data_IF_809098413154
#
_entry.id   IF_809098413154
#
_cell.length_a   1.000
_cell.length_b   1.000
_cell.length_c   1.000
_cell.angle_alpha   90.00
_cell.angle_beta   90.00
_cell.angle_gamma   90.00
#
_symmetry.space_group_name_H-M   'P 1'
#
loop_
_entity.id
_entity.type
_entity.pdbx_description
1 polymer ?
#
# COMPACT_ATOMS: atom_id res chain seq x y z
N UNK A 1 -14.95 68.74 -43.45
CA UNK A 1 -14.69 67.55 -42.27
C UNK A 1 -15.18 67.14 -41.16
N UNK A 2 -15.43 68.64 -40.39
CA UNK A 2 -16.64 68.53 -38.97
C UNK A 2 -17.66 67.49 -39.13
N UNK A 3 -18.58 67.75 -40.13
CA UNK A 3 -19.54 67.36 -40.76
C UNK A 3 -19.75 65.38 -40.53
N UNK A 4 -18.55 65.33 -41.31
CA UNK A 4 -18.26 63.96 -41.34
C UNK A 4 -17.59 62.87 -40.12
N UNK A 5 -17.34 63.55 -39.42
CA UNK A 5 -16.58 62.92 -37.96
C UNK A 5 -17.95 63.09 -36.75
N UNK A 6 -18.63 63.84 -37.04
CA UNK A 6 -20.40 63.46 -36.15
C UNK A 6 -21.09 62.18 -36.67
N UNK A 7 -20.89 62.40 -37.90
CA UNK A 7 -21.98 61.14 -38.24
C UNK A 7 -20.95 59.49 -38.20
N UNK A 8 -19.85 59.66 -38.48
CA UNK A 8 -18.96 58.64 -37.72
C UNK A 8 -19.04 58.69 -36.26
N UNK A 9 -18.96 59.11 -35.55
CA UNK A 9 -19.52 59.25 -34.41
C UNK A 9 -20.80 59.12 -33.66
N UNK A 10 -21.64 59.38 -34.33
CA UNK A 10 -23.39 58.80 -34.26
C UNK A 10 -23.39 57.38 -34.61
N UNK A 11 -22.55 57.12 -35.49
CA UNK A 11 -22.53 55.50 -36.18
C UNK A 11 -22.14 54.74 -35.23
N UNK A 12 -20.93 55.17 -34.44
CA UNK A 12 -20.06 54.51 -33.35
C UNK A 12 -21.51 53.77 -32.28
N UNK A 13 -21.28 55.19 -31.53
CA UNK A 13 -22.42 55.64 -30.87
C UNK A 13 -23.81 54.36 -30.94
N UNK A 14 -24.27 54.10 -32.13
CA UNK A 14 -25.59 53.49 -32.60
C UNK A 14 -24.73 51.79 -32.38
N UNK A 15 -23.76 51.61 -32.79
CA UNK A 15 -23.22 50.09 -33.06
C UNK A 15 -22.66 49.78 -31.49
N UNK A 16 -22.21 50.46 -30.63
CA UNK A 16 -22.04 49.97 -29.09
C UNK A 16 -23.46 50.11 -28.18
N UNK A 17 -24.46 50.38 -28.75
CA UNK A 17 -25.81 50.33 -28.26
C UNK A 17 -26.60 48.72 -28.30
N UNK A 18 -26.04 48.08 -29.44
CA UNK A 18 -26.51 46.93 -29.66
C UNK A 18 -25.78 45.90 -28.93
N UNK A 19 -24.53 46.05 -28.19
CA UNK A 19 -23.69 44.83 -27.62
C UNK A 19 -24.01 44.29 -25.89
N UNK A 20 -25.07 45.30 -25.21
CA UNK A 20 -26.11 45.04 -24.50
C UNK A 20 -27.14 44.31 -24.19
N UNK A 21 -27.57 43.75 -25.08
CA UNK A 21 -28.66 42.92 -24.92
C UNK A 21 -28.28 41.75 -24.84
N UNK A 22 -27.71 41.10 -23.70
CA UNK A 22 -27.33 40.28 -23.01
C UNK A 22 -28.93 39.59 -23.29
N UNK A 23 -29.65 38.90 -24.15
CA UNK A 23 -30.39 37.63 -23.99
C UNK A 23 -29.75 36.70 -23.21
N UNK A 24 -29.92 36.70 -21.86
CA UNK A 24 -29.27 36.00 -20.89
C UNK A 24 -30.87 34.97 -20.52
N UNK A 25 -30.91 34.18 -21.74
CA UNK A 25 -31.47 32.43 -21.84
C UNK A 25 -31.14 32.19 -20.74
N UNK A 26 -31.64 32.25 -19.39
CA UNK A 26 -31.26 31.05 -18.22
C UNK A 26 -31.53 29.87 -18.60
N UNK A 27 -30.65 29.36 -19.04
CA UNK A 27 -30.05 27.61 -19.58
C UNK A 27 -30.49 27.20 -18.41
N UNK A 28 -29.91 28.07 -17.30
CA UNK A 28 -29.59 26.59 -16.01
C UNK A 28 -30.26 27.69 -14.53
N UNK A 29 -31.35 27.48 -14.95
CA UNK A 29 -32.34 28.51 -13.56
C UNK A 29 -31.70 29.13 -12.21
N UNK A 30 -30.77 28.70 -12.13
CA UNK A 30 -29.76 29.15 -10.72
C UNK A 30 -28.47 29.60 -11.04
N UNK A 31 -27.44 30.91 -10.35
CA UNK A 31 -26.49 31.68 -10.71
C UNK A 31 -25.61 30.28 -10.39
N UNK A 32 -24.46 30.29 -11.56
CA UNK A 32 -22.92 29.44 -11.16
C UNK A 32 -22.17 29.59 -9.36
N UNK A 33 -22.89 30.52 -8.67
CA UNK A 33 -22.50 31.00 -7.26
C UNK A 33 -23.09 29.64 -6.74
N UNK A 34 -24.75 30.22 -6.66
CA UNK A 34 -25.42 29.19 -6.02
C UNK A 34 -25.44 27.68 -6.51
N UNK A 35 -25.34 26.97 -7.97
CA UNK A 35 -24.83 25.81 -8.34
C UNK A 35 -23.74 25.38 -7.94
N UNK A 36 -22.64 26.14 -7.05
CA UNK A 36 -21.20 25.65 -6.84
C UNK A 36 -21.25 25.48 -4.83
N UNK A 37 -22.46 26.46 -4.37
CA UNK A 37 -22.58 26.17 -3.11
C UNK A 37 -23.63 25.06 -2.88
N UNK A 38 -24.26 25.15 -3.59
CA UNK A 38 -25.39 23.40 -3.68
C UNK A 38 -24.02 22.13 -3.88
N UNK A 39 -23.44 22.40 -4.72
CA UNK A 39 -22.29 21.04 -5.18
C UNK A 39 -21.27 20.97 -4.33
N UNK A 40 -20.73 22.10 -3.13
CA UNK A 40 -20.39 21.68 -2.06
C UNK A 40 -20.86 20.75 -0.78
N UNK A 41 -22.12 21.78 -0.80
CA UNK A 41 -23.17 21.13 0.62
C UNK A 41 -23.20 19.45 0.11
N UNK A 42 -23.99 19.29 -1.00
CA UNK A 42 -24.22 17.75 -1.58
C UNK A 42 -22.80 16.71 -1.59
N UNK A 43 -21.61 17.27 -1.82
CA UNK A 43 -20.32 16.54 -2.12
C UNK A 43 -20.00 16.19 -0.33
N UNK A 44 -19.88 17.69 0.83
CA UNK A 44 -20.13 17.19 1.89
C UNK A 44 -21.07 16.13 2.89
N UNK A 45 -22.04 16.41 2.25
CA UNK A 45 -23.32 15.42 2.98
C UNK A 45 -22.98 13.89 2.06
N UNK A 46 -22.20 13.51 1.17
CA UNK A 46 -22.18 12.31 0.11
C UNK A 46 -20.86 11.66 1.31
N UNK A 47 -20.05 12.61 1.12
CA UNK A 47 -18.70 12.10 1.69
C UNK A 47 -18.73 11.82 2.97
N UNK A 48 -19.98 12.45 4.23
CA UNK A 48 -20.03 12.06 5.64
C UNK A 48 -21.13 10.61 5.79
N UNK A 49 -21.97 10.40 4.43
CA UNK A 49 -22.83 9.42 4.14
C UNK A 49 -22.76 8.24 4.15
N UNK A 50 -20.61 8.10 3.81
CA UNK A 50 -20.57 6.43 3.86
C UNK A 50 -20.32 6.53 5.79
N UNK A 51 -21.23 5.38 6.34
CA UNK A 51 -20.85 5.46 7.86
C UNK A 51 -19.67 4.44 8.20
N UNK A 52 -19.42 3.59 6.91
CA UNK A 52 -17.56 3.08 7.27
C UNK A 52 -16.79 3.24 6.20
N UNK A 53 -17.07 4.40 5.89
CA UNK A 53 -16.43 5.72 4.97
C UNK A 53 -15.87 4.71 3.34
N UNK A 54 -14.86 4.90 2.84
CA UNK A 54 -14.34 5.28 1.31
C UNK A 54 -12.94 4.39 0.94
N UNK A 55 -12.89 3.97 0.22
CA UNK A 55 -11.57 3.11 -0.05
C UNK A 55 -11.63 3.85 -1.61
N UNK A 56 -10.29 4.75 -1.42
CA UNK A 56 -9.86 5.42 -2.30
C UNK A 56 -8.65 4.41 -3.25
N UNK A 57 -8.71 4.01 -4.45
CA UNK A 57 -7.03 4.01 -5.01
C UNK A 57 -6.47 4.82 -5.65
N UNK A 58 -5.46 5.14 -5.03
CA UNK A 58 -4.62 6.12 -5.05
C UNK A 58 -3.32 6.62 -5.79
N UNK A 59 -3.08 6.96 -6.41
CA UNK A 59 -2.26 7.19 -7.64
C UNK A 59 -0.87 8.30 -7.61
N UNK A 60 0.54 8.00 -7.17
CA UNK A 60 1.15 8.82 -6.90
C UNK A 60 2.61 9.44 -8.70
N UNK A 61 2.59 10.28 -8.44
CA UNK A 61 3.71 10.74 -9.73
C UNK A 61 2.75 11.32 -10.68
N UNK A 62 3.22 12.13 -11.67
CA UNK A 62 2.37 13.16 -12.53
C UNK A 62 2.51 12.05 -13.78
N UNK A 63 1.05 11.94 -14.08
CA UNK A 63 0.90 11.14 -15.21
C UNK A 63 0.78 9.08 -14.96
N UNK A 64 0.81 9.38 -13.83
CA UNK A 64 0.55 7.79 -12.82
C UNK A 64 2.30 7.16 -12.79
N UNK A 65 3.11 8.07 -12.98
CA UNK A 65 4.93 7.43 -13.18
C UNK A 65 5.19 6.83 -11.95
N UNK A 66 4.48 6.90 -10.44
CA UNK A 66 5.10 6.67 -9.74
C UNK A 66 3.99 5.07 -8.74
N UNK A 67 3.88 5.16 -7.64
CA UNK A 67 3.09 4.49 -7.26
C UNK A 67 1.59 4.15 -7.26
N UNK A 68 1.24 2.70 -6.70
CA UNK A 68 -0.24 2.72 -6.54
C UNK A 68 -0.50 2.17 -5.31
N UNK A 69 -1.98 2.69 -4.18
CA UNK A 69 -2.03 2.59 -3.26
C UNK A 69 -3.51 2.77 -2.57
N UNK A 70 -3.90 1.78 -1.49
CA UNK A 70 -5.20 1.92 -1.14
C UNK A 70 -5.32 3.32 -0.20
N UNK A 71 -6.04 3.52 0.49
CA UNK A 71 -6.28 4.62 1.04
C UNK A 71 -8.00 4.31 1.55
N UNK A 72 -8.08 4.34 3.28
CA UNK A 72 -9.22 3.86 3.77
C UNK A 72 -9.76 5.34 4.30
N UNK A 73 -10.95 5.83 3.99
CA UNK A 73 -11.26 7.61 4.29
C UNK A 73 -12.10 7.40 4.99
N UNK A 74 -12.96 8.13 6.12
CA UNK A 74 -14.57 8.17 6.84
C UNK A 74 -13.89 9.72 7.25
N UNK A 75 -15.32 10.28 6.84
CA UNK A 75 -15.73 11.84 6.87
C UNK A 75 -16.88 11.88 8.21
N UNK A 76 -16.67 12.56 8.66
CA UNK A 76 -17.59 13.30 9.98
C UNK A 76 -17.23 14.60 10.51
N UNK A 77 -17.94 15.28 10.86
CA UNK A 77 -18.30 16.48 11.45
C UNK A 77 -16.71 17.28 11.05
N UNK A 78 -16.78 17.35 9.94
CA UNK A 78 -15.04 18.34 9.21
C UNK A 78 -13.79 17.71 9.98
N UNK A 79 -13.72 16.17 10.09
CA UNK A 79 -12.84 15.36 10.52
C UNK A 79 -12.90 13.95 9.31
N UNK A 80 -11.20 13.66 8.72
CA UNK A 80 -11.30 12.79 8.30
C UNK A 80 -10.19 11.89 9.02
N UNK A 81 -10.72 10.42 9.30
CA UNK A 81 -10.18 9.10 9.80
C UNK A 81 -9.54 8.79 8.67
N UNK A 82 -8.15 8.21 8.48
CA UNK A 82 -7.10 7.67 7.56
C UNK A 82 -6.39 6.25 8.02
N UNK A 83 -6.58 5.68 7.51
CA UNK A 83 -5.82 4.29 7.40
C UNK A 83 -5.21 4.14 5.81
N UNK A 84 -4.02 3.17 5.32
CA UNK A 84 -3.62 3.09 3.78
C UNK A 84 -2.51 1.40 4.42
N UNK A 85 -2.28 0.88 3.03
CA UNK A 85 -1.52 0.06 3.35
C UNK A 85 0.12 0.00 3.74
N UNK A 86 0.38 1.91 3.28
CA UNK A 86 1.66 2.29 3.74
C UNK A 86 1.41 2.32 5.40
N UNK A 87 0.75 1.81 5.96
CA UNK A 87 0.91 2.04 7.38
C UNK A 87 0.39 0.48 8.10
N UNK A 88 0.64 0.38 9.49
CA UNK A 88 0.24 -0.84 9.88
C UNK A 88 -1.22 -0.50 10.34
N UNK A 89 -1.94 -2.07 9.73
CA UNK A 89 -3.41 -2.17 9.78
C UNK A 89 -4.43 -1.60 10.07
N UNK A 90 -4.27 -1.51 11.61
CA UNK A 90 -4.65 -0.85 12.93
C UNK A 90 -4.35 0.62 13.14
N UNK A 91 -3.65 1.04 12.35
CA UNK A 91 -3.18 2.51 12.22
C UNK A 91 -4.35 3.40 11.78
N UNK A 92 -5.04 4.66 12.57
CA UNK A 92 -5.40 5.51 11.90
C UNK A 92 -5.24 6.77 12.94
N UNK A 93 -5.30 7.71 11.49
CA UNK A 93 -5.17 8.75 11.81
C UNK A 93 -5.59 10.28 11.59
N UNK A 94 -6.05 11.02 12.31
CA UNK A 94 -6.80 12.08 12.22
C UNK A 94 -6.69 13.35 11.51
N UNK A 95 -6.94 13.90 10.61
CA UNK A 95 -6.92 15.14 9.99
C UNK A 95 -8.62 15.94 10.06
N UNK A 96 -8.43 17.01 9.97
CA UNK A 96 -9.41 18.03 9.76
C UNK A 96 -9.53 17.80 7.73
N UNK A 97 -11.03 17.69 7.40
CA UNK A 97 -11.15 18.16 5.96
C UNK A 97 -11.76 19.07 5.64
N UNK A 98 -12.41 19.59 4.40
CA UNK A 98 -12.75 20.67 3.88
C UNK A 98 -13.45 20.09 2.58
N UNK A 99 -14.69 20.90 1.87
CA UNK A 99 -14.70 20.70 0.33
C UNK A 99 -14.42 22.35 0.12
N UNK A 100 -13.54 23.28 -0.62
CA UNK A 100 -13.65 23.80 -0.86
C UNK A 100 -13.66 24.65 -1.84
N UNK A 101 -14.16 25.89 -2.68
CA UNK A 101 -14.57 26.72 -3.85
C UNK A 101 -13.25 26.76 -4.72
N UNK A 102 -12.63 25.97 -5.53
CA UNK A 102 -11.36 26.18 -6.38
C UNK A 102 -11.63 26.10 -7.53
N UNK A 103 -12.37 26.45 -8.65
CA UNK A 103 -12.37 26.27 -9.48
C UNK A 103 -13.14 24.79 -9.99
N UNK A 104 -14.16 24.55 -9.10
CA UNK A 104 -14.86 23.43 -8.50
C UNK A 104 -14.99 23.19 -6.82
N UNK A 105 -15.13 22.05 -6.63
CA UNK A 105 -15.50 21.56 -5.57
C UNK A 105 -13.90 20.54 -5.13
N UNK A 106 -13.58 21.07 -4.42
CA UNK A 106 -11.72 20.99 -3.79
C UNK A 106 -12.32 19.94 -2.67
N UNK A 107 -12.15 18.61 -2.32
CA UNK A 107 -11.53 17.98 -1.06
C UNK A 107 -10.61 18.16 -1.06
N UNK A 108 -10.19 19.02 0.42
CA UNK A 108 -8.43 18.93 1.50
C UNK A 108 -8.64 18.33 2.23
N UNK A 109 -7.22 18.30 2.83
CA UNK A 109 -6.69 17.83 3.91
C UNK A 109 -5.69 18.90 4.91
N UNK A 110 -6.48 19.86 5.20
CA UNK A 110 -5.56 20.66 5.26
C UNK A 110 -4.51 21.20 7.06
N UNK A 111 -4.79 20.31 7.57
CA UNK A 111 -4.04 19.34 8.87
C UNK A 111 -3.39 18.42 8.86
N UNK A 112 -1.83 18.82 9.05
CA UNK A 112 -0.74 17.41 9.07
C UNK A 112 -1.93 16.04 9.68
N UNK A 113 -1.48 15.31 8.98
CA UNK A 113 -2.35 13.69 8.99
C UNK A 113 -0.73 12.58 8.24
N UNK A 114 -0.23 11.93 9.38
CA UNK A 114 1.15 11.20 9.48
C UNK A 114 0.54 10.17 7.79
N UNK A 115 -0.30 10.04 7.52
CA UNK A 115 -0.31 8.97 6.46
C UNK A 115 -0.79 9.54 5.42
N UNK A 116 -1.96 10.43 5.16
CA UNK A 116 -2.12 10.82 4.16
C UNK A 116 -1.11 11.93 3.60
N UNK A 117 -0.58 12.86 4.55
CA UNK A 117 0.73 13.69 4.11
C UNK A 117 2.22 12.80 3.53
N UNK A 118 1.94 11.28 3.94
CA UNK A 118 3.49 10.91 3.70
C UNK A 118 3.61 11.12 2.50
N UNK A 119 2.70 10.88 1.14
CA UNK A 119 3.18 10.57 -0.17
C UNK A 119 3.53 11.54 -0.79
N UNK A 120 2.85 13.13 -0.04
CA UNK A 120 3.39 14.87 -0.33
C UNK A 120 4.61 15.05 0.16
N UNK A 121 4.71 14.86 1.12
CA UNK A 121 5.86 15.00 2.26
C UNK A 121 7.45 15.18 1.69
N UNK A 122 7.42 16.84 1.89
CA UNK A 122 9.16 16.76 1.36
C UNK A 122 10.15 16.31 2.15
N UNK A 123 11.15 15.73 1.51
CA UNK A 123 12.23 14.97 2.16
C UNK A 123 13.76 16.19 1.78
N UNK A 124 15.17 16.07 2.57
CA UNK A 124 15.65 17.24 2.05
C UNK A 124 16.47 16.61 0.74
N UNK A 125 16.30 15.63 0.09
CA UNK A 125 16.72 15.50 -1.53
C UNK A 125 15.57 15.23 -2.70
N UNK A 126 14.91 15.30 -1.70
CA UNK A 126 13.59 15.15 -3.31
C UNK A 126 11.80 16.04 -2.40
N UNK A 127 12.47 17.52 -3.15
CA UNK A 127 11.00 18.44 -2.43
C UNK A 127 9.63 18.54 -2.86
N UNK A 128 9.78 17.13 -4.10
CA UNK A 128 8.23 16.66 -4.61
C UNK A 128 7.52 15.47 -3.40
N UNK A 129 8.58 15.45 -2.61
CA UNK A 129 8.27 13.67 -2.09
C UNK A 129 7.99 12.71 -2.82
N UNK A 130 7.18 11.60 -2.75
CA UNK A 130 6.69 10.54 -3.14
C UNK A 130 5.88 11.04 -4.53
N UNK A 131 5.34 12.35 -4.34
CA UNK A 131 4.42 12.96 -5.62
C UNK A 131 2.91 12.49 -4.96
N UNK A 132 2.69 12.46 -3.85
CA UNK A 132 1.04 12.32 -3.49
C UNK A 132 0.55 13.82 -3.88
N UNK A 133 -0.92 13.19 -4.02
CA UNK A 133 -1.72 14.81 -3.59
C UNK A 133 -2.72 14.50 -2.42
N UNK A 134 -2.97 15.65 -1.51
CA UNK A 134 -3.73 15.63 -0.28
C UNK A 134 -5.14 17.18 -1.00
N UNK A 135 -5.21 17.11 -1.98
CA UNK A 135 -6.32 17.97 -2.38
C UNK A 135 -6.71 17.41 -4.05
N UNK A 136 -7.94 17.10 -3.85
CA UNK A 136 -8.61 16.61 -4.81
C UNK A 136 -9.50 17.42 -5.36
N UNK A 137 -9.76 18.03 -7.22
CA UNK A 137 -10.99 18.69 -7.60
C UNK A 137 -12.16 17.00 -7.70
N UNK A 138 -13.30 17.38 -7.28
CA UNK A 138 -14.24 16.77 -7.19
C UNK A 138 -14.98 16.47 -9.02
N UNK A 139 -14.78 15.42 -9.68
CA UNK A 139 -15.20 15.62 -10.67
C UNK A 139 -16.15 14.92 -11.22
N UNK A 140 -16.88 14.03 -10.28
CA UNK A 140 -17.88 13.33 -10.77
C UNK A 140 -18.38 12.88 -9.30
N UNK A 141 -19.80 12.42 -8.91
CA UNK A 141 -20.29 11.88 -7.68
C UNK A 141 -21.33 10.91 -8.38
N UNK A 142 -21.70 9.65 -7.35
CA UNK A 142 -22.59 8.98 -7.79
C UNK A 142 -22.66 8.62 -6.18
N UNK A 143 -24.28 8.02 -6.01
CA UNK A 143 -24.39 7.29 -4.38
C UNK A 143 -22.75 6.84 -3.91
N UNK A 144 -22.24 5.87 -4.63
CA UNK A 144 -21.34 4.96 -4.56
C UNK A 144 -19.28 4.84 -4.58
N UNK A 145 -19.66 6.18 -5.67
CA UNK A 145 -18.30 6.52 -5.92
C UNK A 145 -18.20 7.78 -6.27
N UNK A 146 -17.00 8.38 -6.20
CA UNK A 146 -16.75 9.79 -5.94
C UNK A 146 -15.53 9.79 -6.90
N UNK A 147 -15.58 10.23 -8.16
CA UNK A 147 -14.47 10.30 -8.91
C UNK A 147 -13.73 11.75 -8.48
N UNK A 148 -12.22 11.79 -8.60
CA UNK A 148 -11.67 12.68 -8.06
C UNK A 148 -10.30 13.37 -9.09
N UNK A 149 -9.71 14.01 -9.08
CA UNK A 149 -8.26 14.30 -9.96
C UNK A 149 -7.64 14.83 -8.85
N UNK A 150 -6.30 14.48 -8.65
CA UNK A 150 -5.71 15.46 -7.99
C UNK A 150 -5.02 16.62 -8.36
N UNK A 151 -4.70 17.40 -7.27
CA UNK A 151 -4.88 19.39 -8.10
C UNK A 151 -3.54 19.50 -8.23
N UNK A 152 -2.09 18.54 -7.44
CA UNK A 152 -0.88 18.57 -8.21
C UNK A 152 -0.43 18.33 -9.18
N UNK A 153 -0.74 16.67 -9.03
CA UNK A 153 -0.19 15.88 -9.75
C UNK A 153 -1.28 15.27 -11.30
N UNK A 154 -2.68 15.27 -11.19
CA UNK A 154 -3.27 15.35 -11.88
C UNK A 154 -4.13 14.06 -12.37
N UNK A 155 -3.51 13.20 -11.67
CA UNK A 155 -3.68 11.68 -11.51
C UNK A 155 -5.33 11.78 -11.41
N UNK A 156 -6.31 10.98 -12.22
CA UNK A 156 -7.55 10.55 -12.04
C UNK A 156 -7.63 9.32 -10.85
N UNK A 157 -8.67 9.49 -9.38
CA UNK A 157 -8.88 8.58 -9.17
C UNK A 157 -9.91 8.29 -8.70
N UNK A 158 -10.41 7.16 -8.18
CA UNK A 158 -11.93 7.05 -7.41
C UNK A 158 -11.91 6.54 -5.90
N UNK A 159 -13.01 7.30 -5.40
CA UNK A 159 -13.41 6.97 -3.97
C UNK A 159 -14.39 5.59 -4.38
N UNK A 160 -14.39 4.52 -3.77
CA UNK A 160 -15.80 3.58 -3.67
C UNK A 160 -16.09 3.57 -2.19
N UNK A 161 -17.18 3.04 -1.77
CA UNK A 161 -17.69 3.31 -0.99
C UNK A 161 -17.46 1.81 0.02
N UNK A 162 -17.20 1.72 1.55
CA UNK A 162 -16.98 0.83 1.97
C UNK A 162 -18.04 0.16 2.21
N UNK A 163 -17.83 -1.40 2.16
CA UNK A 163 -18.98 -2.12 2.86
C UNK A 163 -19.21 -1.74 4.20
N UNK A 164 -20.37 -1.66 4.93
CA UNK A 164 -20.75 -1.79 6.01
C UNK A 164 -20.35 -2.34 7.24
N UNK A 165 -20.17 -3.65 7.03
CA UNK A 165 -19.40 -4.73 7.58
C UNK A 165 -18.40 -5.13 7.64
N UNK A 166 -17.46 -4.10 6.89
CA UNK A 166 -15.84 -4.94 6.67
C UNK A 166 -15.37 -4.29 7.66
N UNK A 167 -14.11 -4.33 8.20
CA UNK A 167 -13.44 -3.94 9.15
C UNK A 167 -11.96 -3.53 8.42
N UNK A 168 -11.32 -2.09 8.67
CA UNK A 168 -10.38 -1.77 8.04
C UNK A 168 -9.20 -2.70 8.20
N UNK A 169 -9.06 -2.88 9.54
CA UNK A 169 -7.66 -4.20 9.61
C UNK A 169 -7.74 -5.01 8.80
N UNK A 170 -9.31 -5.58 8.61
CA UNK A 170 -9.44 -6.85 7.96
C UNK A 170 -9.44 -6.64 6.16
N UNK A 171 -9.50 -5.33 5.90
CA UNK A 171 -9.20 -4.91 4.50
C UNK A 171 -8.14 -4.93 3.96
N UNK A 172 -6.69 -4.13 5.03
CA UNK A 172 -5.89 -4.36 4.81
C UNK A 172 -5.09 -5.39 5.01
N UNK A 173 -4.92 -6.45 5.90
CA UNK A 173 -4.99 -7.94 6.11
C UNK A 173 -4.98 -8.30 5.25
N UNK A 174 -6.09 -8.40 4.21
CA UNK A 174 -6.68 -9.24 3.07
C UNK A 174 -5.66 -8.81 2.37
N UNK A 175 -5.45 -7.26 1.71
CA UNK A 175 -4.59 -6.45 1.04
C UNK A 175 -2.78 -7.64 1.05
N UNK A 176 -2.70 -7.34 2.13
CA UNK A 176 -1.29 -7.77 2.79
C UNK A 176 -1.22 -9.21 2.44
N UNK A 177 -2.25 -10.03 2.35
CA UNK A 177 -2.22 -11.55 1.86
C UNK A 177 -2.43 -11.39 0.51
N UNK A 178 -2.81 -10.75 -0.19
CA UNK A 178 -2.75 -10.77 -1.67
C UNK A 178 -1.53 -10.60 -2.38
N UNK A 179 -1.20 -9.53 -1.38
CA UNK A 179 0.22 -9.08 -2.05
C UNK A 179 1.45 -10.16 -1.46
N UNK A 180 1.76 -11.16 -1.08
CA UNK A 180 2.70 -11.89 -0.45
C UNK A 180 1.93 -13.36 -1.24
N UNK A 181 1.10 -13.17 -2.14
CA UNK A 181 0.67 -14.20 -3.10
C UNK A 181 1.27 -14.00 -4.59
N UNK A 182 1.56 -12.61 -4.10
CA UNK A 182 1.90 -12.45 -6.36
C UNK A 182 3.38 -12.57 -6.03
N UNK A 183 3.73 -13.13 -7.58
CA UNK A 183 5.41 -13.21 -8.15
C UNK A 183 5.82 -12.16 -8.30
N UNK A 184 7.05 -11.91 -8.58
CA UNK A 184 7.90 -10.52 -9.22
C UNK A 184 7.69 -10.29 -10.40
N UNK A 185 7.49 -11.65 -11.25
CA UNK A 185 7.79 -12.33 -12.89
C UNK A 185 6.93 -13.14 -13.28
N UNK A 186 6.19 -12.92 -14.39
CA UNK A 186 5.24 -13.37 -15.13
C UNK A 186 5.69 -13.26 -16.05
N UNK A 187 4.84 -14.72 -16.92
CA UNK A 187 4.91 -14.92 -18.98
C UNK A 187 3.78 -14.65 -19.17
N UNK A 188 3.15 -13.87 -19.97
CA UNK A 188 1.99 -13.36 -20.65
C UNK A 188 1.69 -14.35 -21.75
N UNK A 189 0.09 -15.07 -21.51
CA UNK A 189 -0.35 -16.12 -22.00
C UNK A 189 -1.63 -15.70 -22.42
N UNK A 190 -1.88 -15.52 -23.37
CA UNK A 190 -3.63 -15.19 -24.42
C UNK A 190 -4.23 -16.76 -24.86
N UNK A 191 -5.14 -17.08 -24.44
CA UNK A 191 -5.90 -18.20 -24.95
C UNK A 191 -5.30 -19.50 -24.71
N UNK A 192 -4.45 -19.67 -23.91
CA UNK A 192 -3.92 -21.06 -23.29
C UNK A 192 -2.22 -21.20 -24.75
N UNK A 193 -2.10 -20.23 -25.54
CA UNK A 193 -1.02 -20.48 -26.37
C UNK A 193 0.44 -20.18 -26.15
N UNK A 194 1.47 -19.95 -26.63
CA UNK A 194 2.76 -19.74 -26.53
C UNK A 194 2.96 -18.32 -25.81
N UNK A 195 3.76 -18.02 -24.92
CA UNK A 195 4.81 -16.75 -24.18
C UNK A 195 4.52 -16.12 -25.11
N UNK A 196 3.98 -14.79 -24.82
CA UNK A 196 4.10 -13.80 -26.05
C UNK A 196 4.71 -12.57 -25.38
N UNK A 197 4.79 -12.53 -24.14
CA UNK A 197 5.17 -11.78 -23.22
C UNK A 197 5.69 -12.01 -21.80
N UNK A 198 6.34 -11.06 -21.11
CA UNK A 198 6.53 -10.95 -19.19
C UNK A 198 6.61 -9.99 -18.88
N UNK A 199 6.07 -10.22 -17.76
CA UNK A 199 5.44 -9.29 -17.00
C UNK A 199 6.22 -8.94 -15.42
N UNK A 200 7.07 -7.85 -15.60
CA UNK A 200 7.73 -7.45 -13.83
C UNK A 200 7.17 -6.54 -13.21
N UNK A 201 6.45 -7.50 -11.99
CA UNK A 201 5.62 -6.87 -10.68
C UNK A 201 6.16 -6.58 -9.91
N UNK A 202 6.24 -5.08 -9.45
CA UNK A 202 6.45 -4.75 -7.55
C UNK A 202 5.63 -4.62 -6.94
N UNK A 203 5.85 -5.82 -5.87
CA UNK A 203 4.76 -6.26 -4.93
C UNK A 203 4.66 -4.69 -4.28
N UNK A 204 5.82 -4.69 -3.66
CA UNK A 204 6.38 -3.76 -2.30
C UNK A 204 5.94 -2.17 -3.38
N UNK A 205 6.57 -1.94 -4.41
CA UNK A 205 6.42 -0.63 -4.89
C UNK A 205 5.09 -0.01 -5.37
N UNK A 206 4.40 -1.15 -5.99
CA UNK A 206 2.84 -0.81 -6.27
C UNK A 206 3.15 -0.87 -8.20
N UNK A 207 4.00 -1.00 -8.90
CA UNK A 207 4.47 -1.34 -10.43
C UNK A 207 4.00 -1.96 -11.06
N UNK A 208 3.65 -2.52 -12.37
CA UNK A 208 3.90 -3.58 -13.16
C UNK A 208 4.71 -3.40 -14.57
N UNK A 209 5.67 -3.96 -14.84
CA UNK A 209 6.67 -3.45 -16.36
C UNK A 209 5.66 -4.88 -17.34
N UNK A 210 5.25 -4.57 -18.37
CA UNK A 210 4.87 -5.03 -19.47
C UNK A 210 5.48 -5.01 -20.41
N UNK A 211 6.09 -6.54 -21.06
CA UNK A 211 7.12 -6.28 -22.25
C UNK A 211 6.70 -7.44 -23.24
N UNK A 212 6.51 -6.71 -23.81
CA UNK A 212 6.30 -7.81 -25.43
C UNK A 212 7.33 -8.52 -25.85
N UNK A 213 7.05 -9.89 -26.15
CA UNK A 213 8.08 -11.05 -26.90
C UNK A 213 8.50 -10.26 -28.18
N UNK A 214 9.00 -9.76 -29.29
CA UNK A 214 9.82 -9.51 -30.46
C UNK A 214 8.45 -8.90 -30.65
N UNK A 215 8.14 -7.68 -30.12
CA UNK A 215 7.24 -6.51 -30.24
C UNK A 215 5.82 -7.35 -30.46
N UNK A 216 5.27 -8.55 -29.90
CA UNK A 216 4.15 -8.68 -29.74
C UNK A 216 3.23 -7.91 -29.34
N UNK A 217 3.59 -6.91 -28.60
CA UNK A 217 2.37 -5.75 -27.77
C UNK A 217 3.67 -4.86 -27.75
N UNK A 218 3.32 -3.86 -27.41
CA UNK A 218 4.31 -2.28 -26.93
C UNK A 218 4.19 -2.73 -25.64
N UNK A 219 5.57 -2.53 -24.90
CA UNK A 219 5.69 -2.26 -23.52
C UNK A 219 5.18 -0.91 -23.24
N UNK A 220 4.75 -1.42 -21.94
CA UNK A 220 3.35 -0.52 -20.78
C UNK A 220 4.30 -0.83 -19.44
N UNK A 221 4.21 0.49 -19.06
CA UNK A 221 4.33 0.38 -17.41
C UNK A 221 3.47 1.19 -16.46
N UNK A 222 2.79 0.58 -15.37
CA UNK A 222 1.89 0.94 -14.79
C UNK A 222 2.28 1.00 -12.81
N UNK A 223 1.24 1.89 -12.65
CA UNK A 223 0.87 1.36 -11.17
C UNK A 223 0.02 0.88 -11.22
N UNK A 224 -0.06 0.13 -9.86
CA UNK A 224 -1.43 -0.63 -9.55
C UNK A 224 -1.83 -0.82 -8.42
N UNK A 225 -2.58 -0.40 -8.01
CA UNK A 225 -3.62 -0.69 -6.24
C UNK A 225 -4.21 -2.25 -6.35
N UNK A 226 -4.20 -2.74 -5.19
CA UNK A 226 -4.52 -3.92 -4.77
C UNK A 226 -6.28 -3.81 -4.72
N UNK A 227 -6.41 -4.98 -5.13
CA UNK A 227 -8.11 -5.34 -4.87
C UNK A 227 -7.80 -6.92 -3.87
N UNK A 228 -8.96 -7.34 -2.83
CA UNK A 228 -9.57 -8.26 -2.41
C UNK A 228 -8.72 -9.30 -3.03
N UNK A 229 -9.00 -9.59 -4.47
CA UNK A 229 -8.71 -10.66 -5.15
C UNK A 229 -7.85 -10.48 -5.82
N UNK A 230 -6.93 -9.75 -6.06
CA UNK A 230 -5.91 -9.12 -7.24
C UNK A 230 -5.05 -7.71 -7.31
N UNK A 231 -5.28 -7.61 -8.69
CA UNK A 231 -5.04 -6.14 -8.69
C UNK A 231 -5.40 -5.57 -9.99
N UNK A 232 -5.56 -3.74 -9.94
CA UNK A 232 -6.26 -3.21 -10.99
C UNK A 232 -5.27 -1.76 -10.86
N UNK A 233 -5.03 -1.23 -12.46
CA UNK A 233 -4.47 -0.92 -12.57
C UNK A 233 -5.82 0.74 -13.13
N UNK A 234 -5.24 1.99 -13.27
CA UNK A 234 -6.08 3.58 -13.66
C UNK A 234 -6.17 3.23 -14.88
N UNK A 235 -5.48 2.33 -15.97
CA UNK A 235 -5.71 2.69 -17.29
C UNK A 235 -5.37 1.14 -17.87
N UNK A 236 -6.26 0.64 -18.82
CA UNK A 236 -6.03 -0.25 -19.03
C UNK A 236 -4.70 -0.65 -20.36
N UNK A 237 -3.92 -1.76 -19.93
CA UNK A 237 -2.71 -2.15 -20.74
C UNK A 237 -3.47 -2.86 -21.70
N UNK A 238 -3.11 -2.57 -23.49
CA UNK A 238 -3.00 -3.69 -24.62
C UNK A 238 -2.08 -4.68 -24.93
N UNK A 239 -2.72 -6.20 -24.33
CA UNK A 239 -1.74 -7.28 -24.43
C UNK A 239 -1.97 -8.12 -25.67
N UNK A 240 -1.78 -7.52 -26.99
CA UNK A 240 -2.56 -8.27 -28.42
C UNK A 240 -3.65 -7.64 -28.79
N UNK A 241 -4.64 -6.77 -28.52
CA UNK A 241 -5.91 -6.21 -28.77
C UNK A 241 -6.51 -6.77 -27.68
N UNK A 242 -6.59 -7.24 -26.63
CA UNK A 242 -6.73 -7.74 -25.54
C UNK A 242 -6.25 -6.70 -24.45
N UNK A 243 -7.70 -5.56 -24.36
CA UNK A 243 -7.25 -4.81 -23.09
C UNK A 243 -7.92 -5.30 -21.20
N UNK A 244 -6.83 -5.10 -20.91
CA UNK A 244 -6.88 -5.65 -19.47
C UNK A 244 -6.33 -4.36 -18.34
N UNK A 245 -7.68 -3.95 -17.31
CA UNK A 245 -7.00 -3.27 -16.51
C UNK A 245 -7.27 -3.45 -14.94
N UNK A 246 -7.74 -4.88 -14.65
CA UNK A 246 -7.69 -5.66 -13.44
C UNK A 246 -7.34 -7.15 -13.74
N UNK A 247 -6.28 -7.37 -12.86
CA UNK A 247 -6.48 -8.98 -13.00
C UNK A 247 -6.67 -9.62 -11.57
N UNK A 248 -7.10 -10.81 -12.20
CA UNK A 248 -7.74 -11.59 -10.26
C UNK A 248 -6.26 -12.68 -10.15
N UNK A 249 -6.53 -12.78 -8.79
CA UNK A 249 -5.50 -14.54 -8.54
C UNK A 249 -6.35 -15.13 -8.57
N UNK A 250 -5.40 -16.09 -9.64
CA UNK A 250 -5.42 -18.30 -9.93
C UNK A 250 -4.34 -18.75 -8.93
N UNK A 251 -4.93 -19.05 -7.53
CA UNK A 251 -3.73 -19.64 -6.60
C UNK A 251 -3.73 -21.38 -7.21
N UNK A 252 -4.38 -21.57 -7.82
CA UNK A 252 -4.72 -22.98 -8.30
C UNK A 252 -3.11 -23.37 -9.58
N UNK A 253 -3.31 -21.83 -10.64
CA UNK A 253 -2.42 -21.92 -11.66
C UNK A 253 -1.00 -21.13 -11.07
N UNK A 254 -1.14 -20.28 -10.13
CA UNK A 254 -0.25 -19.17 -9.63
C UNK A 254 0.00 -18.25 -10.81
N UNK A 255 -0.99 -17.49 -11.11
CA UNK A 255 -1.51 -16.98 -12.05
C UNK A 255 -2.25 -15.74 -11.70
N UNK A 256 -1.80 -14.41 -12.28
CA UNK A 256 -3.26 -13.49 -12.53
C UNK A 256 -3.72 -13.36 -14.07
N UNK A 257 -5.06 -13.50 -13.65
CA UNK A 257 -5.97 -13.56 -14.82
C UNK A 257 -7.10 -12.43 -15.41
N UNK A 258 -7.04 -12.38 -16.53
CA UNK A 258 -8.03 -11.10 -16.95
C UNK A 258 -8.85 -11.63 -18.21
N UNK A 259 -9.70 -12.40 -18.21
CA UNK A 259 -10.51 -13.11 -19.27
C UNK A 259 -9.48 -13.79 -20.09
N UNK A 260 -9.47 -13.46 -21.36
CA UNK A 260 -8.34 -14.78 -21.68
C UNK A 260 -6.62 -14.57 -21.74
N UNK A 261 -6.37 -13.43 -20.87
CA UNK A 261 -5.36 -13.32 -20.83
C UNK A 261 -5.13 -13.63 -19.23
N UNK A 262 -3.49 -14.59 -19.26
CA UNK A 262 -3.38 -15.49 -17.96
C UNK A 262 -1.53 -14.56 -17.61
N UNK A 263 -1.25 -14.09 -16.77
CA UNK A 263 -0.34 -13.96 -16.43
C UNK A 263 -0.09 -15.15 -15.80
N UNK A 264 1.03 -16.40 -15.89
CA UNK A 264 1.83 -17.36 -15.51
C UNK A 264 3.07 -17.01 -14.72
N UNK A 265 2.83 -17.05 -13.07
CA UNK A 265 4.12 -17.01 -11.95
C UNK A 265 5.76 -17.57 -12.72
N UNK A 266 6.68 -16.55 -12.31
CA UNK A 266 7.65 -17.61 -12.65
C UNK A 266 8.23 -17.75 -11.20
N UNK A 267 8.61 -18.65 -10.99
CA UNK A 267 9.28 -19.22 -9.45
C UNK A 267 11.02 -18.87 -10.44
N UNK A 268 10.84 -17.96 -8.54
CA UNK A 268 12.59 -17.80 -8.32
C UNK A 268 13.70 -18.64 -8.41
N UNK A 269 15.06 -19.19 -9.12
CA UNK A 269 15.77 -19.89 -8.59
C UNK A 269 15.65 -20.31 -7.01
N UNK A 270 15.38 -19.29 -6.20
CA UNK A 270 16.20 -19.61 -4.67
C UNK A 270 14.29 -20.03 -3.94
N UNK A 271 13.39 -20.41 -4.70
CA UNK A 271 12.06 -20.78 -4.50
C UNK A 271 12.39 -21.88 -3.97
N UNK A 272 11.77 -21.82 -2.65
CA UNK A 272 11.34 -23.32 -2.04
C UNK A 272 9.48 -23.57 -1.67
N UNK A 273 9.06 -24.87 -2.21
CA UNK A 273 7.66 -24.65 -1.85
C UNK A 273 7.25 -24.76 -0.35
N UNK A 274 6.13 -24.43 -0.42
CA UNK A 274 5.56 -25.01 1.95
C UNK A 274 6.04 -25.87 2.38
N UNK A 275 6.24 -27.00 1.77
CA UNK A 275 6.45 -28.39 2.07
C UNK A 275 8.09 -28.23 2.06
N UNK A 276 8.72 -27.30 1.85
CA UNK A 276 10.06 -27.82 1.94
C UNK A 276 10.61 -27.54 3.80
N UNK A 277 9.86 -26.33 3.85
CA UNK A 277 10.49 -25.40 5.38
C UNK A 277 9.83 -26.24 6.54
N UNK A 278 8.88 -26.98 6.40
CA UNK A 278 8.53 -27.84 7.37
C UNK A 278 9.84 -29.04 8.23
N UNK A 279 10.10 -29.03 9.34
CA UNK A 279 10.39 -29.95 9.67
C UNK A 279 12.05 -29.42 10.80
N UNK A 280 12.77 -29.82 11.34
CA UNK A 280 13.77 -28.92 11.70
C UNK A 280 14.64 -28.84 11.31
N UNK A 281 15.47 -27.35 12.06
CA UNK A 281 16.44 -26.86 11.42
C UNK A 281 17.65 -26.50 12.93
N UNK A 282 18.75 -26.08 12.28
CA UNK A 282 19.75 -25.78 13.33
C UNK A 282 20.14 -23.96 12.62
N UNK A 283 19.70 -23.31 14.32
CA UNK A 283 19.64 -21.71 13.46
C UNK A 283 21.35 -21.34 13.82
N UNK A 284 22.23 -20.65 13.02
CA UNK A 284 23.40 -19.98 13.45
C UNK A 284 23.84 -18.80 13.26
N UNK A 285 24.18 -18.12 14.24
CA UNK A 285 24.23 -16.80 15.30
C UNK A 285 25.53 -16.72 15.62
N UNK A 286 25.95 -15.69 15.92
CA UNK A 286 27.12 -14.94 16.38
C UNK A 286 28.58 -15.94 15.80
N UNK A 287 28.47 -15.96 14.55
CA UNK A 287 29.52 -17.22 13.52
C UNK A 287 30.02 -18.34 14.34
N UNK A 288 29.78 -18.72 15.21
CA UNK A 288 30.09 -20.00 16.41
C UNK A 288 29.32 -20.77 16.96
N UNK A 289 27.87 -19.78 17.13
CA UNK A 289 26.69 -20.69 17.73
C UNK A 289 26.03 -21.23 17.09
N UNK A 290 25.11 -21.91 17.93
CA UNK A 290 24.12 -22.36 16.93
C UNK A 290 22.26 -23.09 18.09
N UNK A 291 21.43 -22.87 17.33
CA UNK A 291 20.10 -23.80 18.22
C UNK A 291 19.34 -23.82 17.30
N UNK A 292 18.47 -24.93 18.37
CA UNK A 292 17.45 -25.72 17.36
C UNK A 292 16.28 -24.74 17.14
N UNK A 293 15.41 -24.91 15.86
CA UNK A 293 13.92 -24.71 15.59
C UNK A 293 13.44 -25.27 14.38
N UNK A 294 12.62 -26.29 15.36
CA UNK A 294 10.95 -26.79 14.57
C UNK A 294 9.79 -25.77 13.68
N UNK A 295 10.18 -26.37 12.93
CA UNK A 295 9.22 -25.56 11.94
C UNK A 295 7.85 -26.87 11.70
N UNK A 296 6.86 -26.36 12.29
CA UNK A 296 5.49 -27.20 11.85
C UNK A 296 4.31 -26.32 11.20
N UNK A 297 3.74 -26.78 10.12
CA UNK A 297 2.74 -25.89 9.18
C UNK A 297 1.63 -25.86 10.21
N UNK A 298 1.06 -24.76 10.04
CA UNK A 298 0.17 -24.31 10.67
C UNK A 298 -1.46 -24.01 9.71
N UNK A 299 -2.39 -23.59 10.14
CA UNK A 299 -3.44 -22.80 9.38
C UNK A 299 -3.02 -22.11 8.19
N UNK A 300 -3.55 -21.77 6.68
CA UNK A 300 -3.10 -20.33 6.04
C UNK A 300 -1.97 -20.56 5.48
N UNK A 301 -0.86 -19.61 5.59
CA UNK A 301 0.35 -19.43 5.28
C UNK A 301 1.51 -19.40 6.67
N UNK A 302 0.41 -19.97 8.03
CA UNK A 302 1.52 -19.78 8.87
C UNK A 302 2.36 -20.94 9.45
N UNK A 303 3.04 -20.88 9.97
CA UNK A 303 4.12 -22.04 10.69
C UNK A 303 4.01 -21.76 11.86
N UNK A 304 4.31 -22.63 12.95
CA UNK A 304 4.65 -22.48 14.51
C UNK A 304 6.04 -23.14 14.66
N UNK A 305 6.87 -21.98 15.33
CA UNK A 305 8.43 -22.03 14.88
C UNK A 305 8.82 -22.37 16.42
N UNK A 306 8.81 -23.55 17.28
CA UNK A 306 9.54 -23.77 18.44
C UNK A 306 11.35 -23.85 18.40
N UNK A 307 12.03 -22.95 19.39
CA UNK A 307 13.35 -22.62 19.30
C UNK A 307 14.22 -22.49 20.53
N UNK A 308 15.20 -23.46 20.86
CA UNK A 308 15.47 -23.54 22.38
C UNK A 308 16.55 -22.61 22.23
N UNK A 309 16.67 -21.74 23.37
CA UNK A 309 18.30 -20.79 23.50
C UNK A 309 18.25 -21.35 25.41
N UNK A 310 19.48 -20.96 25.74
CA UNK A 310 19.64 -21.56 26.88
C UNK A 310 18.47 -22.40 27.99
N UNK A 311 18.22 -23.70 27.20
CA UNK A 311 17.12 -24.72 27.66
C UNK A 311 15.82 -24.28 28.14
N UNK A 312 15.49 -22.80 27.46
CA UNK A 312 13.91 -22.28 27.43
C UNK A 312 13.76 -22.22 26.19
N UNK A 313 12.62 -23.28 25.80
CA UNK A 313 11.42 -23.55 24.47
C UNK A 313 10.75 -22.14 24.09
N UNK A 314 11.20 -21.48 23.36
CA UNK A 314 10.09 -20.27 22.77
C UNK A 314 9.14 -20.49 22.17
N UNK A 315 8.10 -20.09 21.56
CA UNK A 315 7.36 -20.48 20.07
C UNK A 315 6.80 -18.83 19.77
N UNK A 316 6.89 -18.75 18.33
CA UNK A 316 6.95 -17.86 17.46
C UNK A 316 6.53 -18.04 16.08
N UNK A 317 5.75 -17.28 15.57
CA UNK A 317 5.03 -17.42 14.14
C UNK A 317 5.80 -16.99 13.06
N UNK A 318 5.68 -18.06 12.10
CA UNK A 318 6.34 -17.65 10.60
C UNK A 318 5.51 -17.85 9.49
N UNK A 319 5.74 -17.08 8.52
CA UNK A 319 4.85 -16.52 7.41
C UNK A 319 5.23 -16.55 6.21
N UNK A 320 4.59 -17.87 5.34
CA UNK A 320 5.24 -18.07 3.83
C UNK A 320 4.51 -17.45 2.97
N UNK A 321 5.92 -16.68 2.46
CA UNK A 321 5.32 -15.93 1.28
C UNK A 321 5.33 -16.81 -0.02
N UNK A 322 4.22 -16.90 -0.63
CA UNK A 322 3.94 -17.83 -1.87
C UNK A 322 4.58 -17.06 -2.93
N UNK A 323 4.14 -15.89 -3.28
CA UNK A 323 5.49 -15.55 -4.49
C UNK A 323 6.60 -15.36 -4.62
N UNK A 324 7.44 -15.68 -3.59
CA UNK A 324 9.08 -15.48 -3.20
C UNK A 324 9.16 -16.68 -2.93
N UNK A 325 8.43 -17.87 -2.12
CA UNK A 325 8.73 -19.32 -1.97
C UNK A 325 9.64 -19.22 -0.77
N UNK A 326 9.48 -18.14 0.42
CA UNK A 326 10.68 -17.81 1.58
C UNK A 326 9.38 -17.57 2.72
N UNK A 327 10.48 -17.93 3.82
CA UNK A 327 9.50 -17.55 5.08
C UNK A 327 9.39 -15.90 5.21
N UNK A 328 8.45 -15.47 6.29
CA UNK A 328 9.34 -14.02 6.93
C UNK A 328 9.08 -14.48 8.88
N UNK A 329 9.74 -14.07 9.61
CA UNK A 329 9.41 -13.30 11.10
C UNK A 329 9.72 -12.49 11.11
N UNK A 330 8.76 -11.75 11.93
CA UNK A 330 8.53 -10.32 12.24
C UNK A 330 7.88 -10.11 13.79
N UNK A 331 7.97 -8.96 14.13
CA UNK A 331 7.41 -8.63 15.07
C UNK A 331 6.35 -9.25 15.53
N UNK A 332 6.36 -9.49 17.05
CA UNK A 332 4.64 -10.51 17.46
C UNK A 332 4.88 -10.49 18.93
N UNK A 333 3.97 -10.73 19.79
CA UNK A 333 3.87 -11.24 20.79
C UNK A 333 4.27 -12.72 20.83
N UNK A 334 4.95 -12.97 21.76
CA UNK A 334 5.42 -14.72 22.04
C UNK A 334 5.14 -14.79 23.45
N UNK A 335 4.76 -16.02 23.65
CA UNK A 335 4.59 -16.63 25.82
C UNK A 335 5.89 -16.69 26.05
N UNK A 336 6.35 -16.15 27.27
CA UNK A 336 7.17 -16.54 28.38
C UNK A 336 7.21 -17.72 29.17
N UNK A 337 7.99 -18.59 28.62
CA UNK A 337 7.95 -19.87 29.03
C UNK A 337 8.72 -20.44 30.71
N UNK A 338 8.76 -18.83 31.40
CA UNK A 338 9.01 -18.79 32.48
C UNK A 338 8.07 -18.80 32.99
N UNK A 339 7.09 -17.81 32.71
CA UNK A 339 5.98 -17.30 33.17
C UNK A 339 6.70 -16.39 34.22
N UNK A 340 7.26 -15.73 34.04
CA UNK A 340 8.00 -14.41 34.79
C UNK A 340 7.61 -13.00 34.35
N UNK A 341 6.80 -13.21 32.63
CA UNK A 341 6.48 -11.93 32.04
C UNK A 341 4.91 -12.48 31.81
N UNK A 342 3.98 -11.71 31.82
CA UNK A 342 3.06 -12.11 31.13
C UNK A 342 3.22 -12.51 29.39
N UNK A 343 3.75 -11.74 28.51
CA UNK A 343 4.22 -11.69 27.57
C UNK A 343 5.56 -11.39 26.80
N UNK A 344 6.16 -11.76 25.92
CA UNK A 344 7.35 -11.21 25.56
C UNK A 344 7.13 -10.28 24.07
N UNK A 345 7.35 -9.34 23.49
CA UNK A 345 7.82 -8.95 22.36
C UNK A 345 9.17 -9.82 21.92
N UNK A 346 9.03 -10.05 20.66
CA UNK A 346 9.89 -10.29 19.95
C UNK A 346 9.69 -9.37 18.99
N UNK A 347 11.47 -8.69 18.82
CA UNK A 347 11.86 -7.54 18.08
C UNK A 347 13.20 -8.22 16.69
N UNK A 348 13.42 -7.29 16.31
CA UNK A 348 14.05 -7.40 15.14
C UNK A 348 14.78 -6.29 15.73
N UNK A 349 16.31 -6.62 15.98
CA UNK A 349 17.41 -6.04 16.18
C UNK A 349 18.62 -5.33 15.76
N UNK A 350 19.49 -4.69 15.64
CA UNK A 350 20.80 -3.92 15.17
C UNK A 350 21.82 -4.24 16.39
N UNK A 351 22.97 -5.07 16.89
CA UNK A 351 23.57 -4.86 17.74
C UNK A 351 24.66 -4.16 17.52
N UNK A 352 25.11 -3.96 16.52
CA UNK A 352 26.13 -1.91 15.80
C UNK A 352 25.87 -1.29 16.66
N UNK A 353 24.40 -0.82 16.57
CA UNK A 353 23.85 0.30 16.85
C UNK A 353 22.84 0.20 18.81
N UNK A 354 23.03 -1.02 18.56
CA UNK A 354 22.09 -1.39 20.23
C UNK A 354 20.95 -0.71 20.44
N UNK A 355 20.24 -1.61 19.17
CA UNK A 355 18.55 -0.58 18.64
C UNK A 355 17.43 -1.98 18.28
N UNK A 356 16.28 -1.94 18.41
CA UNK A 356 15.78 -2.66 18.67
C UNK A 356 14.39 -2.07 17.56
N UNK A 357 13.78 -2.78 16.25
CA UNK A 357 12.90 -2.34 15.46
C UNK A 357 11.90 -2.41 15.90
N UNK A 358 11.13 -1.48 15.81
CA UNK A 358 9.71 -1.40 16.91
C UNK A 358 8.30 -0.96 15.91
N UNK A 359 8.94 -0.81 14.81
CA UNK A 359 7.78 -0.84 13.51
C UNK A 359 7.07 -1.81 13.26
N UNK A 360 5.82 -2.03 12.71
CA UNK A 360 5.31 -3.54 12.91
C UNK A 360 5.75 -3.90 11.31
N UNK A 361 5.57 -5.43 11.26
CA UNK A 361 6.11 -5.83 9.96
C UNK A 361 7.69 -6.21 10.05
N UNK A 362 8.55 -5.73 10.90
CA UNK A 362 9.83 -5.22 10.80
C UNK A 362 10.32 -6.98 11.55
N UNK A 363 11.63 -7.34 10.64
CA UNK A 363 12.21 -8.91 11.20
C UNK A 363 12.80 -9.20 9.89
N UNK A 364 12.90 -10.93 9.65
CA UNK A 364 13.49 -10.83 8.65
C UNK A 364 12.64 -11.68 7.45
N UNK A 365 13.00 -11.47 6.28
CA UNK A 365 12.88 -12.60 5.43
C UNK A 365 14.13 -13.43 5.26
N UNK A 366 13.78 -15.03 5.52
CA UNK A 366 14.52 -16.58 5.13
C UNK A 366 14.11 -16.90 4.21
N UNK A 367 15.22 -16.98 3.18
CA UNK A 367 15.25 -17.08 1.79
C UNK A 367 16.33 -18.41 1.71
N UNK A 368 15.66 -19.17 1.18
CA UNK A 368 16.95 -20.45 0.37
C UNK A 368 17.81 -19.45 -0.41
N UNK A 369 19.06 -19.99 -0.31
CA UNK A 369 20.32 -19.99 -1.13
C UNK A 369 20.77 -21.30 -1.74
N UNK A 370 20.42 -21.61 -2.84
CA UNK A 370 20.91 -22.78 -3.70
C UNK A 370 22.78 -23.01 -3.40
N UNK A 371 23.44 -22.22 -3.60
CA UNK A 371 24.83 -22.11 -3.63
C UNK A 371 25.48 -22.41 -2.61
N UNK A 372 24.79 -22.19 -1.23
CA UNK A 372 25.50 -22.20 0.13
C UNK A 372 24.98 -23.18 0.95
N UNK A 373 23.55 -24.34 -0.03
CA UNK A 373 22.62 -24.98 0.53
C UNK A 373 22.23 -24.49 1.88
N UNK A 374 21.88 -23.20 2.06
CA UNK A 374 21.03 -22.82 3.69
C UNK A 374 19.90 -21.82 3.47
N UNK A 375 18.89 -21.60 4.45
CA UNK A 375 18.56 -20.58 4.66
C UNK A 375 19.02 -19.40 4.92
N UNK A 376 19.18 -18.20 4.43
CA UNK A 376 19.53 -17.02 5.11
C UNK A 376 18.47 -16.19 5.86
N UNK A 377 18.59 -15.64 6.97
CA UNK A 377 17.91 -14.52 7.61
C UNK A 377 18.68 -13.37 6.86
N UNK A 378 17.49 -12.65 6.21
CA UNK A 378 18.22 -11.33 5.41
C UNK A 378 17.07 -10.28 6.26
N UNK A 379 17.37 -9.08 6.36
CA UNK A 379 16.29 -7.91 7.14
C UNK A 379 15.48 -7.88 5.81
N UNK A 380 14.35 -7.50 6.24
CA UNK A 380 13.16 -7.44 5.07
C UNK A 380 13.75 -5.81 4.77
N UNK A 381 14.03 -5.38 5.63
CA UNK A 381 14.41 -3.18 5.19
C UNK A 381 12.89 -2.77 6.06
N UNK A 382 11.95 -2.81 6.49
CA UNK A 382 10.94 -2.01 6.82
C UNK A 382 10.88 -1.60 8.13
N UNK A 383 12.77 -1.41 8.38
CA UNK A 383 12.99 -0.88 9.59
C UNK A 383 13.98 0.32 9.10
N UNK A 384 13.55 1.71 8.78
CA UNK A 384 13.90 2.59 7.84
C UNK A 384 15.64 2.61 8.64
N UNK A 385 15.57 2.95 9.83
CA UNK A 385 17.03 3.41 10.37
C UNK A 385 17.76 2.44 11.57
N UNK A 386 17.14 0.95 11.26
CA UNK A 386 17.41 -0.08 12.12
C UNK A 386 17.73 -1.40 11.31
N UNK A 387 19.36 -1.45 10.98
CA UNK A 387 19.21 -2.69 10.25
C UNK A 387 19.58 -4.52 10.99
N UNK A 388 18.36 -5.13 10.35
CA UNK A 388 17.72 -6.20 11.21
C UNK A 388 18.93 -7.32 11.09
N UNK A 389 19.93 -7.57 12.45
CA UNK A 389 20.61 -8.78 11.87
C UNK A 389 20.74 -9.81 13.59
N UNK A 390 19.73 -9.37 14.39
CA UNK A 390 19.37 -9.67 15.48
C UNK A 390 18.01 -10.40 15.89
N UNK A 391 18.04 -10.84 16.50
CA UNK A 391 16.45 -10.36 17.47
C UNK A 391 16.59 -10.20 19.12
N UNK A 392 15.42 -9.41 19.63
CA UNK A 392 15.82 -9.50 21.16
C UNK A 392 14.18 -9.89 22.00
N UNK A 393 13.96 -10.39 22.87
CA UNK A 393 12.97 -10.80 23.54
C UNK A 393 12.38 -10.07 24.60
N UNK A 394 11.74 -9.20 24.38
CA UNK A 394 11.58 -8.26 25.28
C UNK A 394 10.44 -8.17 26.20
N UNK A 395 10.46 -7.98 27.48
CA UNK A 395 9.58 -8.65 28.43
C UNK A 395 8.33 -7.15 28.64
N UNK A 396 6.88 -7.64 28.93
CA UNK A 396 5.91 -6.73 28.94
C UNK A 396 4.91 -7.06 29.72
N UNK A 397 4.35 -6.10 30.41
CA UNK A 397 3.64 -6.02 31.63
C UNK A 397 2.37 -6.24 30.79
N UNK A 398 1.38 -6.68 32.36
CA UNK A 398 -0.24 -6.68 32.34
C UNK A 398 -0.64 -5.99 31.37
N UNK A 399 -0.09 -4.74 30.61
CA UNK A 399 -1.20 -4.09 30.16
C UNK A 399 -0.66 -4.09 28.94
N UNK A 400 0.58 -4.64 28.15
CA UNK A 400 1.35 -5.15 27.04
C UNK A 400 2.28 -3.82 26.98
N UNK A 401 2.56 -3.56 28.02
CA UNK A 401 3.41 -1.67 27.97
C UNK A 401 5.08 -2.80 27.99
N UNK A 402 5.95 -2.02 27.50
CA UNK A 402 7.66 -2.43 28.01
C UNK A 402 7.93 -2.28 29.27
N UNK A 403 8.24 -3.39 29.71
CA UNK A 403 8.96 -3.67 31.41
C UNK A 403 10.15 -3.09 31.18
N UNK A 404 10.49 -1.70 32.04
CA UNK A 404 11.70 -1.18 32.12
C UNK A 404 12.17 -1.03 33.30
N UNK A 405 13.56 -1.19 33.29
CA UNK A 405 14.55 -0.95 34.50
C UNK A 405 14.71 0.76 35.20
N UNK A 406 15.26 0.73 36.36
CA UNK A 406 15.27 1.89 37.45
C UNK A 406 15.93 3.21 36.25
N UNK A 407 16.95 2.61 35.07
CA UNK A 407 18.05 3.77 33.88
C UNK A 407 16.85 4.03 33.40
N UNK A 408 15.65 3.64 33.07
CA UNK A 408 14.41 3.43 31.51
C UNK A 408 14.96 2.46 30.89
N UNK A 409 15.74 1.56 31.09
CA UNK A 409 16.21 0.56 29.86
C UNK A 409 15.08 -0.31 29.52
N UNK A 410 14.61 -0.92 28.66
CA UNK A 410 13.71 -2.03 28.51
C UNK A 410 14.34 -3.24 29.14
N UNK A 411 13.43 -3.86 29.63
CA UNK A 411 13.95 -5.47 30.25
C UNK A 411 14.26 -6.81 29.01
N UNK A 412 15.27 -6.96 28.49
CA UNK A 412 15.63 -7.96 27.65
C UNK A 412 15.38 -9.06 28.36
N UNK A 413 14.93 -10.22 28.10
CA UNK A 413 14.53 -11.51 28.77
C UNK A 413 15.88 -12.56 27.82
N UNK A 414 16.02 -12.50 26.13
CA UNK A 414 16.46 -13.18 25.45
C UNK A 414 17.25 -12.59 24.11
N UNK A 415 18.73 -12.26 23.72
CA UNK A 415 18.73 -11.46 22.88
C UNK A 415 20.16 -12.54 21.97
N UNK A 416 19.38 -12.67 20.60
CA UNK A 416 20.30 -13.26 19.64
C UNK A 416 21.04 -12.41 19.19
N UNK A 417 21.91 -12.50 18.87
CA UNK A 417 22.97 -11.71 17.59
C UNK A 417 23.31 -12.24 16.66
N UNK A 418 23.66 -11.47 15.66
CA UNK A 418 24.26 -12.01 14.54
C UNK A 418 23.72 -12.94 13.89
N UNK A 419 22.53 -13.56 13.57
CA UNK A 419 21.58 -14.63 13.18
C UNK A 419 21.95 -14.32 11.70
N UNK A 420 22.35 -15.54 11.02
CA UNK A 420 23.04 -15.43 9.20
C UNK A 420 22.37 -16.37 8.49
N UNK A 421 21.96 -17.69 9.31
CA UNK A 421 21.35 -19.07 8.64
C UNK A 421 21.17 -20.06 9.08
N UNK A 422 20.18 -20.82 8.40
CA UNK A 422 19.53 -21.80 9.35
C UNK A 422 19.86 -23.11 8.10
N UNK A 423 20.36 -24.56 8.67
CA UNK A 423 20.64 -25.70 8.02
C UNK A 423 19.63 -26.98 8.17
N UNK A 424 18.94 -27.76 7.39
CA UNK A 424 18.60 -28.79 7.82
C UNK A 424 19.61 -30.05 8.36
#
# INVERSE_FOLDING_TARGET
>A
MKKIFINILLATVAFVLQSCLHDNQDFFGASPAERLDKAVTEDKALLESATNGWLLQFYTGKEYSKAGYNFLLKFKDGKAYVSAEIAPSDMVSESKYDVTQERGPVLTFPTHNVIMHHLAQAYQRNVDGLQGDYEFVIMKTTQDSIYLRGKKWGNDMVMTRMPSDMQWKTYLDSISTIKENLFSNYRVVINNTDTIGTVALDPDNGRVAFTGKNGSFADDEKPFCYTLSGIVMPTSVDLKGQKATAFTWDAANNALVSGNIKLVGVLSDNYQPKTFWAGDWTVNYNSTKSFPLKLTQAGGNNFNGEFTIDGKTYKAVFKYNTGKGSLSLVKQEIDDPSNTYPKLMWLGASMPASQVALSEGTGFDIIWDKTTNKAMFIDNGKAPTVSVNSFALIALDANGQYVTRDNGSVVAVEIVSNITSMTK
#
